data_IF_033587734566
#
_entry.id   IF_033587734566
#
_cell.length_a   1.000
_cell.length_b   1.000
_cell.length_c   1.000
_cell.angle_alpha   90.00
_cell.angle_beta   90.00
_cell.angle_gamma   90.00
#
_symmetry.space_group_name_H-M   'P 1'
#
loop_
_entity.id
_entity.type
_entity.pdbx_description
1 polymer ?
#
# COMPACT_ATOMS: atom_id res chain seq x y z
N UNK A 1 4.56 -16.51 -1.49
CA UNK A 1 4.73 -15.92 -0.36
C UNK A 1 4.59 -13.94 -1.08
N UNK A 2 3.64 -13.25 -0.29
CA UNK A 2 3.79 -12.23 -0.64
C UNK A 2 4.45 -10.90 0.33
N UNK A 3 4.35 -9.72 0.09
CA UNK A 3 5.16 -8.67 1.30
C UNK A 3 4.28 -7.65 1.08
N UNK A 4 3.78 -7.11 2.13
CA UNK A 4 2.25 -5.80 2.32
C UNK A 4 2.85 -4.93 3.07
N UNK A 5 2.10 -3.48 2.02
CA UNK A 5 2.27 -2.68 2.57
C UNK A 5 0.86 -1.99 2.89
N UNK A 6 0.91 -0.77 3.62
CA UNK A 6 -0.27 0.16 4.15
C UNK A 6 -0.02 1.46 3.85
N UNK A 7 -0.94 2.11 2.99
CA UNK A 7 -0.68 3.77 3.26
C UNK A 7 -1.72 4.48 3.30
N UNK A 8 -1.78 5.00 4.24
CA UNK A 8 -2.93 6.40 4.36
C UNK A 8 -2.35 7.85 4.97
N UNK A 9 -3.35 8.77 4.93
CA UNK A 9 -2.61 9.76 5.01
C UNK A 9 -2.89 10.08 6.55
N UNK A 10 -1.60 10.81 7.23
CA UNK A 10 -1.90 10.68 8.89
C UNK A 10 -1.72 11.81 9.01
N UNK A 11 -1.76 13.04 10.17
CA UNK A 11 -2.06 14.01 10.07
C UNK A 11 -0.58 14.49 11.73
N UNK A 12 -0.45 13.33 12.07
CA UNK A 12 0.45 13.65 13.31
C UNK A 12 1.03 12.11 12.99
N UNK A 13 2.29 11.65 13.99
CA UNK A 13 2.92 10.46 13.91
C UNK A 13 2.40 9.59 14.72
N UNK A 14 2.78 8.19 14.40
CA UNK A 14 1.78 6.88 15.02
C UNK A 14 3.32 6.17 15.40
N UNK A 15 2.98 5.57 16.54
CA UNK A 15 3.69 4.51 16.94
C UNK A 15 3.79 3.35 16.00
N UNK A 16 4.36 2.44 15.97
CA UNK A 16 4.10 1.03 15.53
C UNK A 16 3.20 0.20 15.88
N UNK A 17 2.56 0.70 16.95
CA UNK A 17 1.85 -0.85 17.83
C UNK A 17 0.40 0.01 17.53
N UNK A 18 0.00 1.23 17.51
CA UNK A 18 -0.67 1.96 17.14
C UNK A 18 -1.29 1.99 15.35
N UNK A 19 -0.33 1.56 14.64
CA UNK A 19 0.05 1.70 13.10
C UNK A 19 -0.73 0.21 12.81
N UNK A 20 -0.43 -0.66 13.65
CA UNK A 20 -0.74 -1.94 13.03
C UNK A 20 -2.08 -2.49 13.82
N UNK A 21 -2.40 -1.71 14.66
CA UNK A 21 -4.04 -1.84 14.88
C UNK A 21 -4.90 -1.07 13.67
N UNK A 22 -4.53 0.04 13.29
CA UNK A 22 -5.24 0.38 11.96
C UNK A 22 -4.83 -0.45 11.00
N UNK A 23 -3.55 -1.24 10.89
CA UNK A 23 -3.54 -2.07 9.53
C UNK A 23 -4.63 -3.24 9.61
N UNK A 24 -4.75 -3.86 10.74
CA UNK A 24 -5.92 -4.96 11.25
C UNK A 24 -6.59 -4.62 10.89
N UNK A 25 -7.84 -3.28 11.26
CA UNK A 25 -8.87 -2.84 10.68
C UNK A 25 -9.25 -2.84 9.25
N UNK A 26 -7.96 -2.44 8.69
CA UNK A 26 -8.17 -2.23 7.56
C UNK A 26 -7.78 -3.58 6.44
N UNK A 27 -7.33 -4.80 7.11
CA UNK A 27 -7.58 -6.07 6.35
C UNK A 27 -8.44 -6.66 6.72
N UNK A 28 -9.59 -6.42 7.98
CA UNK A 28 -10.65 -6.40 8.20
C UNK A 28 -11.57 -6.25 7.52
N UNK A 29 -11.68 -5.34 6.50
CA UNK A 29 -12.44 -4.63 5.95
C UNK A 29 -12.68 -3.04 6.17
N UNK A 30 -12.61 -3.41 7.43
CA UNK A 30 -13.45 -2.10 8.26
C UNK A 30 -13.01 -0.50 7.17
N UNK A 31 -13.97 0.53 7.17
CA UNK A 31 -14.20 1.75 6.80
C UNK A 31 -14.30 2.94 7.88
N UNK A 32 -13.98 3.88 7.87
CA UNK A 32 -13.39 4.98 8.83
C UNK A 32 -12.34 4.55 9.65
N UNK A 33 -11.38 3.83 9.30
CA UNK A 33 -9.87 3.66 9.77
C UNK A 33 -9.51 4.63 9.85
N UNK A 34 -9.55 5.64 8.89
CA UNK A 34 -8.57 6.39 8.51
C UNK A 34 -9.59 7.88 7.73
N UNK A 35 -9.21 8.96 7.93
CA UNK A 35 -9.77 9.86 7.08
C UNK A 35 -9.44 9.89 5.39
N UNK A 36 -10.37 9.60 4.95
CA UNK A 36 -10.72 10.38 3.25
C UNK A 36 -9.58 11.14 2.95
N UNK A 37 -8.71 11.07 2.23
CA UNK A 37 -7.87 12.40 1.29
C UNK A 37 -7.37 11.92 -0.09
N UNK A 38 -7.37 13.24 -0.53
CA UNK A 38 -7.48 13.45 -2.23
C UNK A 38 -5.76 13.13 -2.25
N UNK A 39 -4.66 12.67 -0.87
CA UNK A 39 -3.42 12.46 -1.57
C UNK A 39 -3.27 11.22 -1.76
N UNK A 40 -4.14 9.95 -0.95
CA UNK A 40 -4.23 8.74 -0.83
C UNK A 40 -4.81 8.31 -2.47
N UNK A 41 -5.65 9.05 -2.94
CA UNK A 41 -6.27 8.59 -4.66
C UNK A 41 -5.48 9.29 -5.46
N UNK A 42 -4.48 10.31 -5.24
CA UNK A 42 -3.19 10.69 -6.04
C UNK A 42 -2.10 9.48 -6.23
N UNK A 43 -1.96 9.22 -5.08
CA UNK A 43 -0.80 8.00 -4.79
C UNK A 43 -1.27 6.90 -5.65
N UNK A 44 -2.61 6.14 -5.21
CA UNK A 44 -3.01 5.15 -5.65
C UNK A 44 -3.03 4.98 -7.26
N UNK A 45 -3.22 6.33 -7.70
CA UNK A 45 -3.24 6.89 -9.21
C UNK A 45 -1.95 6.61 -9.83
N UNK A 46 -0.65 7.04 -9.26
CA UNK A 46 0.43 6.82 -9.32
C UNK A 46 0.90 5.15 -9.53
N UNK A 47 0.54 4.63 -8.28
CA UNK A 47 0.85 3.22 -8.20
C UNK A 47 0.34 2.38 -9.46
N UNK A 48 -0.42 2.92 -10.41
CA UNK A 48 -1.24 2.39 -11.34
C UNK A 48 -0.40 2.62 -12.06
N UNK A 49 0.09 4.28 -12.54
CA UNK A 49 1.08 4.29 -13.54
C UNK A 49 2.34 3.84 -13.64
N UNK A 50 2.94 3.33 -12.68
CA UNK A 50 4.10 2.50 -11.94
C UNK A 50 3.89 1.24 -12.75
N UNK A 51 3.21 0.71 -12.09
CA UNK A 51 2.81 -0.55 -12.15
C UNK A 51 1.51 -0.91 -12.28
N UNK A 52 1.06 -1.80 -13.59
CA UNK A 52 -0.19 -2.31 -14.11
C UNK A 52 -0.71 -2.88 -13.49
N UNK A 53 -1.99 -2.89 -12.55
CA UNK A 53 -2.34 -3.58 -11.77
C UNK A 53 -3.06 -5.45 -12.03
N UNK A 54 -3.65 -5.73 -11.27
CA UNK A 54 -4.09 -7.11 -11.74
C UNK A 54 -5.59 -7.28 -11.63
N UNK A 55 -6.36 -7.75 -12.99
CA UNK A 55 -7.70 -8.00 -13.59
C UNK A 55 -7.85 -8.94 -14.09
N UNK A 56 -9.27 -9.21 -14.43
CA UNK A 56 -9.58 -10.35 -14.52
C UNK A 56 -8.75 -10.77 -15.81
N UNK A 57 -8.64 -9.77 -16.84
CA UNK A 57 -8.11 -10.15 -17.81
C UNK A 57 -6.45 -10.17 -18.25
N UNK A 58 -6.30 -10.08 -16.81
CA UNK A 58 -4.87 -10.39 -17.07
C UNK A 58 -4.19 -11.75 -17.11
N UNK A 59 -3.67 -11.66 -18.24
CA UNK A 59 -3.11 -13.55 -18.69
C UNK A 59 -1.77 -14.05 -17.96
N UNK A 60 -1.61 -15.30 -17.60
CA UNK A 60 -0.88 -15.72 -16.59
C UNK A 60 0.79 -15.41 -16.87
N UNK A 61 1.22 -14.59 -18.17
CA UNK A 61 2.57 -13.73 -18.61
C UNK A 61 2.28 -12.76 -17.96
N UNK A 62 1.50 -11.86 -18.05
CA UNK A 62 1.34 -10.82 -17.48
C UNK A 62 1.22 -10.79 -16.32
N UNK A 63 0.60 -11.54 -15.22
CA UNK A 63 0.53 -11.95 -14.05
C UNK A 63 2.21 -11.92 -13.49
N UNK A 64 3.04 -13.14 -13.94
CA UNK A 64 4.24 -13.39 -13.64
C UNK A 64 4.92 -12.45 -13.82
N UNK A 65 5.19 -11.33 -14.66
CA UNK A 65 5.50 -9.97 -15.03
C UNK A 65 5.14 -9.35 -13.79
N UNK A 66 4.07 -9.36 -13.26
CA UNK A 66 3.41 -8.03 -12.25
C UNK A 66 4.08 -7.92 -10.90
N UNK A 67 4.39 -6.95 -10.50
CA UNK A 67 4.98 -7.10 -8.89
C UNK A 67 3.78 -7.69 -8.06
N UNK A 68 2.55 -8.02 -8.42
CA UNK A 68 1.84 -7.81 -7.27
C UNK A 68 1.11 -9.16 -7.39
N UNK A 69 0.45 -9.40 -6.12
CA UNK A 69 0.31 -11.04 -6.03
C UNK A 69 -1.31 -10.97 -5.65
N UNK A 70 -2.02 -9.62 -5.92
CA UNK A 70 -3.37 -9.52 -5.78
C UNK A 70 -3.48 -7.99 -6.69
N UNK A 71 -4.40 -7.82 -6.68
CA UNK A 71 -4.97 -6.46 -7.06
C UNK A 71 -4.89 -5.42 -6.25
N UNK A 72 -4.43 -4.26 -6.33
CA UNK A 72 -4.05 -2.88 -5.40
C UNK A 72 -5.23 -2.70 -4.95
N UNK A 73 -5.72 -2.53 -3.25
CA UNK A 73 -7.12 -2.72 -2.93
C UNK A 73 -6.53 -0.80 -2.36
N UNK A 74 -7.81 0.00 -2.69
CA UNK A 74 -8.17 0.95 -2.61
C UNK A 74 -9.96 1.58 -2.03
N UNK A 75 -9.83 2.27 -0.92
CA UNK A 75 -11.16 2.38 -0.78
C UNK A 75 -11.23 4.04 -0.41
N UNK A 76 -9.98 5.13 -1.31
CA UNK A 76 -10.16 6.78 -0.82
C UNK A 76 -9.76 7.11 0.86
N UNK A 77 -9.55 6.27 1.69
CA UNK A 77 -8.78 6.27 3.11
C UNK A 77 -7.70 5.25 3.19
N UNK A 78 -7.26 4.65 2.64
CA UNK A 78 -5.72 4.14 2.13
C UNK A 78 -6.01 3.10 1.02
N UNK A 79 -4.57 2.58 0.98
CA UNK A 79 -4.32 1.52 -0.26
C UNK A 79 -3.57 0.79 0.51
N UNK A 80 -3.68 -0.86 -0.06
CA UNK A 80 -3.03 -2.33 0.65
C UNK A 80 -2.70 -2.38 -0.65
N UNK A 81 -1.42 -3.36 -0.68
CA UNK A 81 -0.63 -3.45 -1.83
C UNK A 81 0.12 -4.60 -1.06
N UNK A 82 -0.06 -5.78 -2.16
CA UNK A 82 0.43 -7.25 -2.06
C UNK A 82 1.53 -7.48 -2.57
N UNK A 83 2.51 -7.35 -2.73
CA UNK A 83 3.72 -7.61 -4.00
C UNK A 83 4.40 -8.56 -4.00
N UNK A 84 4.69 -9.16 -4.63
CA UNK A 84 5.88 -10.81 -4.65
C UNK A 84 6.84 -10.80 -4.28
N UNK A 85 6.97 -11.51 -3.16
CA UNK A 85 8.46 -11.78 -2.08
C UNK A 85 9.80 -11.26 -3.27
N UNK A 86 10.09 -12.00 -4.32
CA UNK A 86 10.98 -11.73 -5.09
C UNK A 86 11.56 -10.54 -5.46
N UNK A 87 9.97 -9.71 -5.87
CA UNK A 87 10.19 -8.43 -5.94
C UNK A 87 10.41 -7.13 -5.00
N UNK A 88 10.71 -7.53 -3.64
CA UNK A 88 10.06 -7.17 -2.55
C UNK A 88 10.69 -5.43 -2.48
N UNK A 89 12.29 -5.86 -2.15
CA UNK A 89 13.09 -4.52 -2.43
C UNK A 89 12.56 -3.66 -3.45
N UNK A 90 12.62 -3.78 -4.46
CA UNK A 90 12.64 -2.52 -6.08
C UNK A 90 11.33 -2.11 -5.95
N UNK A 91 9.97 -2.90 -5.64
CA UNK A 91 8.47 -1.92 -5.43
C UNK A 91 8.33 -1.24 -4.03
N UNK A 92 9.00 -2.31 -2.89
CA UNK A 92 8.79 -1.27 -1.61
C UNK A 92 9.53 0.55 -1.64
N UNK A 93 10.62 0.15 -1.82
CA UNK A 93 11.41 1.69 -1.97
C UNK A 93 10.84 2.47 -2.73
N UNK A 94 10.56 1.91 -3.72
CA UNK A 94 9.65 3.12 -4.66
C UNK A 94 8.55 3.92 -4.19
N UNK A 95 7.22 2.23 -4.14
CA UNK A 95 6.00 3.15 -3.02
C UNK A 95 6.69 3.67 -2.33
N UNK A 96 7.47 3.46 -0.70
CA UNK A 96 7.31 4.32 0.06
C UNK A 96 8.22 5.51 -0.39
N UNK A 97 8.92 5.70 -1.36
CA UNK A 97 9.43 7.12 -1.80
C UNK A 97 8.20 7.88 -2.17
N UNK A 98 7.07 7.57 -3.43
CA UNK A 98 6.00 8.11 -3.50
C UNK A 98 5.22 8.53 -2.53
N UNK A 99 5.06 7.37 -1.83
CA UNK A 99 3.90 7.97 -0.33
C UNK A 99 4.59 9.02 0.31
N UNK A 100 5.80 8.82 0.46
CA UNK A 100 6.36 10.18 1.38
C UNK A 100 6.41 11.32 0.27
N UNK A 101 6.94 11.47 -0.82
CA UNK A 101 6.20 12.61 -1.88
C UNK A 101 4.75 13.06 -1.80
N UNK A 102 3.84 12.34 -1.86
CA UNK A 102 2.41 12.82 -1.64
C UNK A 102 2.39 12.85 -0.02
N UNK A 103 3.05 12.99 1.06
CA UNK A 103 2.71 12.96 2.38
C UNK A 103 1.88 12.00 3.21
N UNK A 104 2.18 10.95 2.86
CA UNK A 104 1.66 9.38 3.40
C UNK A 104 2.17 8.98 4.58
N UNK A 105 1.85 8.17 5.24
CA UNK A 105 2.33 7.15 6.11
C UNK A 105 2.60 5.70 5.69
N UNK A 106 3.37 5.32 5.46
CA UNK A 106 3.81 3.94 5.41
C UNK A 106 3.93 3.02 6.76
N UNK A 107 3.00 1.80 6.87
CA UNK A 107 3.28 1.05 7.59
C UNK A 107 3.95 -0.26 6.77
N UNK A 108 4.80 -1.07 7.45
CA UNK A 108 5.88 -2.40 7.09
C UNK A 108 4.98 -3.45 8.15
N UNK A 109 3.63 -4.39 7.91
CA UNK A 109 3.48 -5.10 8.89
C UNK A 109 4.55 -6.50 9.16
N UNK A 110 5.71 -6.37 8.24
CA UNK A 110 6.67 -7.77 8.47
C UNK A 110 7.63 -7.24 9.11
N UNK A 111 8.06 -5.76 9.31
CA UNK A 111 9.42 -5.79 10.18
C UNK A 111 8.62 -4.28 11.74
N UNK A 112 7.22 -4.40 11.54
CA UNK A 112 6.65 -4.00 12.33
C UNK A 112 7.06 -2.14 12.64
N UNK A 113 7.04 -1.62 11.08
CA UNK A 113 7.90 -0.43 11.01
C UNK A 113 6.94 0.46 10.67
N UNK A 114 6.72 1.84 11.19
CA UNK A 114 6.14 3.11 10.61
C UNK A 114 7.34 3.60 10.01
N UNK A 115 7.05 4.18 8.50
CA UNK A 115 7.64 5.11 7.86
C UNK A 115 7.23 6.44 7.50
N UNK A 116 7.39 7.61 8.35
CA UNK A 116 6.84 9.16 8.28
C UNK A 116 7.03 9.59 6.91
N UNK A 117 6.15 10.65 6.63
CA UNK A 117 5.89 11.20 5.11
C UNK A 117 7.33 12.01 5.20
#
# INVERSE_FOLDING_TARGET
MSYDLAFWYESGSLDAAAAYQKYDAMTDGESGVTAESPRVADFYRDVQKAYQDLTEDTTEEEADQSPWTSSVYFNGEYVLVNIAWSRKNEVSDTLITMAKSRGLMTYDPQRELVVEA
#
